data_IF_365530943749
#
_entry.id   IF_365530943749
#
_cell.length_a   1.000
_cell.length_b   1.000
_cell.length_c   1.000
_cell.angle_alpha   90.00
_cell.angle_beta   90.00
_cell.angle_gamma   90.00
#
_symmetry.space_group_name_H-M   'P 1'
#
loop_
_entity.id
_entity.type
_entity.pdbx_description
1 polymer ?
#
# COMPACT_ATOMS: atom_id res chain seq x y z
N UNK A 1 1.41 92.76 -85.31
CA UNK A 1 -0.06 92.25 -84.42
C UNK A 1 0.55 90.96 -85.07
N UNK A 2 0.97 89.95 -83.43
CA UNK A 2 1.02 88.66 -83.34
C UNK A 2 0.81 88.24 -81.98
N UNK A 3 -0.08 88.00 -81.39
CA UNK A 3 -0.41 87.48 -80.40
C UNK A 3 0.48 86.83 -78.64
N UNK A 4 0.31 86.85 -77.94
CA UNK A 4 0.87 86.56 -76.96
C UNK A 4 0.40 84.59 -76.93
N UNK A 5 1.08 83.68 -76.76
CA UNK A 5 0.42 82.08 -76.54
C UNK A 5 0.64 82.43 -74.92
N UNK A 6 -0.73 81.63 -74.47
CA UNK A 6 -1.01 80.80 -73.33
C UNK A 6 0.24 79.93 -72.65
N UNK A 7 0.21 80.50 -71.30
CA UNK A 7 0.81 79.81 -70.27
C UNK A 7 0.02 78.18 -69.97
N UNK A 8 0.15 77.04 -70.24
CA UNK A 8 -0.53 75.47 -70.16
C UNK A 8 -0.84 75.95 -68.59
N UNK A 9 -1.71 74.96 -68.91
CA UNK A 9 -2.20 74.60 -66.82
C UNK A 9 -1.45 73.93 -66.43
N UNK A 10 -1.56 73.67 -64.58
CA UNK A 10 -0.77 73.42 -64.02
C UNK A 10 -1.14 71.97 -63.79
N UNK A 11 0.09 70.55 -63.97
CA UNK A 11 -0.31 69.61 -63.92
C UNK A 11 -1.13 69.02 -62.65
N UNK A 12 -1.77 68.23 -62.87
CA UNK A 12 -2.79 67.39 -61.55
C UNK A 12 -1.88 66.78 -60.93
N UNK A 13 -1.74 66.98 -59.55
CA UNK A 13 -1.54 66.67 -58.58
C UNK A 13 -2.23 65.23 -58.28
N UNK A 14 -0.94 63.82 -58.38
CA UNK A 14 -1.52 62.30 -58.32
C UNK A 14 -2.22 61.81 -56.91
N UNK A 15 -3.07 61.12 -56.98
CA UNK A 15 -3.88 60.79 -55.89
C UNK A 15 -3.20 60.27 -55.08
N UNK A 16 -3.52 60.08 -53.92
CA UNK A 16 -2.73 59.57 -52.75
C UNK A 16 -3.03 58.05 -52.86
N UNK A 17 -2.13 57.35 -52.85
CA UNK A 17 -2.21 56.17 -52.63
C UNK A 17 -3.13 55.23 -51.31
N UNK A 18 -3.98 54.22 -51.76
CA UNK A 18 -5.32 53.42 -50.77
C UNK A 18 -4.36 53.16 -49.98
N UNK A 19 -5.13 53.26 -48.77
CA UNK A 19 -4.97 52.72 -47.45
C UNK A 19 -4.97 51.36 -47.53
N UNK A 20 -3.46 50.74 -47.00
CA UNK A 20 -3.25 49.45 -46.98
C UNK A 20 -4.53 48.67 -46.54
N UNK A 21 -5.08 47.74 -47.22
CA UNK A 21 -6.17 46.84 -46.50
C UNK A 21 -5.82 45.87 -45.42
N UNK A 22 -7.12 46.15 -44.70
CA UNK A 22 -6.88 45.82 -42.91
C UNK A 22 -6.60 43.71 -43.22
N UNK A 23 -5.84 43.52 -42.88
CA UNK A 23 -5.52 41.78 -42.97
C UNK A 23 -6.72 41.25 -42.43
N UNK A 24 -6.91 39.32 -43.19
CA UNK A 24 -8.06 39.27 -42.74
C UNK A 24 -8.39 38.73 -41.71
N UNK A 25 -9.37 38.36 -40.85
CA UNK A 25 -9.51 37.35 -39.66
C UNK A 25 -8.26 36.30 -39.26
N UNK A 26 -7.68 36.31 -38.28
CA UNK A 26 -7.15 35.09 -38.16
C UNK A 26 -7.73 33.92 -37.90
N UNK A 27 -7.12 32.68 -38.92
CA UNK A 27 -8.30 31.80 -39.17
C UNK A 27 -8.62 31.33 -37.63
N UNK A 28 -9.85 30.56 -37.87
CA UNK A 28 -10.92 29.99 -36.62
C UNK A 28 -9.64 28.66 -36.67
N UNK A 29 -9.69 28.87 -35.03
CA UNK A 29 -8.75 27.79 -34.29
C UNK A 29 -9.56 26.25 -34.80
N UNK A 30 -8.72 25.54 -34.91
CA UNK A 30 -9.01 24.18 -35.11
C UNK A 30 -9.89 22.97 -34.31
N UNK A 31 -10.97 22.76 -34.78
CA UNK A 31 -11.73 22.00 -33.97
C UNK A 31 -11.21 20.92 -33.13
N UNK A 32 -11.17 20.73 -31.94
CA UNK A 32 -10.87 20.01 -30.81
C UNK A 32 -10.70 18.68 -31.23
N UNK A 33 -9.83 17.82 -30.80
CA UNK A 33 -9.77 16.52 -31.56
C UNK A 33 -10.95 15.50 -30.95
N UNK A 34 -11.81 14.66 -31.89
CA UNK A 34 -13.42 13.75 -31.37
C UNK A 34 -12.43 12.84 -30.13
N UNK A 35 -13.01 13.01 -28.97
CA UNK A 35 -12.23 12.03 -27.75
C UNK A 35 -12.40 10.66 -28.37
N UNK A 36 -11.16 9.91 -27.68
CA UNK A 36 -11.15 8.31 -28.01
C UNK A 36 -12.58 7.80 -28.36
N UNK A 37 -12.70 6.39 -28.89
CA UNK A 37 -13.60 5.44 -28.91
C UNK A 37 -13.36 4.58 -26.95
N UNK A 38 -14.25 4.75 -26.44
CA UNK A 38 -14.35 3.91 -24.95
C UNK A 38 -13.88 2.39 -25.95
N UNK A 39 -13.20 1.82 -24.25
CA UNK A 39 -12.57 0.66 -24.39
C UNK A 39 -14.10 -0.26 -24.33
N UNK A 40 -13.81 -1.79 -25.08
CA UNK A 40 -14.90 -2.74 -25.17
C UNK A 40 -14.83 -2.96 -23.43
N UNK A 41 -16.17 -3.56 -23.34
CA UNK A 41 -16.75 -4.11 -22.15
C UNK A 41 -15.90 -5.33 -22.17
N UNK A 42 -15.67 -5.73 -20.59
CA UNK A 42 -15.38 -7.22 -19.77
C UNK A 42 -15.90 -7.97 -20.17
N UNK A 43 -16.23 -8.55 -21.21
CA UNK A 43 -16.40 -10.44 -21.26
C UNK A 43 -17.01 -10.78 -19.72
N UNK A 44 -18.09 -11.57 -19.57
CA UNK A 44 -18.49 -11.59 -18.22
C UNK A 44 -17.79 -13.29 -18.00
N UNK A 45 -17.83 -13.58 -16.83
CA UNK A 45 -16.83 -14.64 -16.64
C UNK A 45 -17.82 -15.92 -16.99
N UNK A 46 -17.05 -16.61 -17.32
CA UNK A 46 -17.96 -18.51 -17.06
C UNK A 46 -19.09 -18.78 -15.77
N UNK A 47 -19.98 -19.25 -15.98
CA UNK A 47 -20.74 -19.50 -15.08
C UNK A 47 -20.32 -21.00 -14.54
N UNK A 48 -20.88 -21.03 -13.00
CA UNK A 48 -20.20 -21.72 -11.99
C UNK A 48 -20.68 -23.39 -12.57
N UNK A 49 -19.79 -23.92 -12.56
CA UNK A 49 -20.21 -25.35 -12.76
C UNK A 49 -20.51 -26.20 -11.61
N UNK A 50 -22.14 -26.91 -12.25
CA UNK A 50 -23.26 -27.28 -11.51
C UNK A 50 -22.15 -28.36 -10.55
N UNK A 51 -22.83 -28.57 -9.22
CA UNK A 51 -22.82 -29.43 -8.20
C UNK A 51 -23.15 -30.99 -9.12
N UNK A 52 -22.10 -31.68 -8.51
CA UNK A 52 -22.14 -33.16 -8.91
C UNK A 52 -23.32 -33.88 -7.79
N UNK A 53 -23.79 -34.20 -8.60
CA UNK A 53 -25.03 -35.53 -7.82
C UNK A 53 -24.59 -36.26 -6.69
N UNK A 54 -24.96 -36.42 -5.74
CA UNK A 54 -24.84 -37.46 -4.69
C UNK A 54 -25.07 -38.77 -4.80
N UNK A 55 -23.90 -39.31 -4.49
CA UNK A 55 -24.34 -41.12 -4.43
C UNK A 55 -25.73 -41.73 -4.51
N UNK A 56 -26.44 -42.89 -4.86
CA UNK A 56 -27.21 -43.54 -4.82
C UNK A 56 -26.91 -43.95 -3.11
N UNK A 57 -28.21 -44.72 -2.22
CA UNK A 57 -27.54 -45.05 -0.92
C UNK A 57 -27.90 -46.85 -1.26
N UNK A 58 -26.81 -47.71 -1.10
CA UNK A 58 -26.99 -49.27 -1.04
C UNK A 58 -27.64 -49.27 -0.28
N UNK A 59 -28.22 -50.34 -1.05
CA UNK A 59 -29.86 -51.35 -1.01
C UNK A 59 -29.33 -52.18 0.56
N UNK A 60 -30.36 -52.13 1.73
CA UNK A 60 -30.24 -53.35 2.66
C UNK A 60 -30.71 -54.73 2.34
N UNK A 61 -30.78 -55.63 2.62
CA UNK A 61 -31.07 -57.24 2.33
C UNK A 61 -32.40 -57.03 2.02
N UNK A 62 -32.76 -57.84 0.83
CA UNK A 62 -34.25 -57.99 0.51
C UNK A 62 -34.96 -56.75 -0.11
N UNK A 63 -34.19 -55.60 -0.12
CA UNK A 63 -34.97 -53.96 -1.35
C UNK A 63 -33.46 -53.62 -1.84
N UNK A 64 -33.73 -53.14 -3.19
CA UNK A 64 -32.99 -52.75 -4.19
C UNK A 64 -32.58 -50.99 -3.11
N UNK A 65 -31.28 -50.77 -3.25
CA UNK A 65 -30.91 -49.12 -3.08
C UNK A 65 -31.57 -48.28 -3.86
N UNK A 66 -32.00 -47.05 -3.03
CA UNK A 66 -32.46 -45.98 -3.99
C UNK A 66 -31.43 -45.35 -5.06
N UNK A 67 -31.69 -45.03 -6.89
CA UNK A 67 -31.07 -44.16 -7.64
C UNK A 67 -30.45 -43.12 -6.55
N UNK A 68 -29.43 -42.31 -6.78
CA UNK A 68 -28.65 -40.92 -6.59
C UNK A 68 -29.17 -39.94 -7.25
N UNK A 69 -29.63 -38.92 -6.69
CA UNK A 69 -29.75 -37.57 -7.24
C UNK A 69 -29.15 -36.86 -7.88
N UNK A 70 -29.88 -36.81 -8.82
CA UNK A 70 -29.09 -35.78 -10.56
C UNK A 70 -28.47 -34.54 -9.88
N UNK A 71 -26.98 -34.54 -10.54
CA UNK A 71 -26.78 -32.81 -10.05
C UNK A 71 -27.89 -31.66 -10.08
N UNK A 72 -27.18 -30.51 -9.67
CA UNK A 72 -27.52 -29.17 -9.92
C UNK A 72 -27.27 -28.90 -10.94
N UNK A 73 -27.92 -28.21 -12.40
CA UNK A 73 -27.52 -27.36 -13.15
C UNK A 73 -26.76 -25.80 -13.00
N UNK A 74 -25.06 -25.93 -13.01
CA UNK A 74 -24.72 -24.73 -13.13
C UNK A 74 -25.30 -23.09 -13.26
N UNK A 75 -25.50 -22.45 -12.35
CA UNK A 75 -25.85 -20.82 -13.23
C UNK A 75 -25.06 -20.41 -14.02
N UNK A 76 -26.15 -19.49 -15.04
CA UNK A 76 -25.35 -19.13 -15.70
C UNK A 76 -24.58 -17.88 -15.38
N UNK A 77 -23.63 -17.05 -16.15
CA UNK A 77 -22.46 -16.41 -15.39
C UNK A 77 -23.28 -15.22 -15.33
N UNK A 78 -23.14 -14.14 -15.42
CA UNK A 78 -23.38 -12.65 -14.73
C UNK A 78 -23.07 -11.90 -16.43
N UNK A 79 -24.03 -10.65 -16.78
CA UNK A 79 -23.68 -10.40 -17.84
C UNK A 79 -22.57 -9.33 -17.98
N UNK A 80 -21.90 -9.47 -18.71
CA UNK A 80 -20.49 -8.09 -18.61
C UNK A 80 -21.23 -6.85 -18.89
N UNK A 81 -20.47 -5.79 -17.99
CA UNK A 81 -21.19 -4.64 -17.98
C UNK A 81 -19.94 -3.84 -19.24
N UNK A 82 -20.99 -2.62 -19.73
CA UNK A 82 -21.01 -2.14 -20.75
C UNK A 82 -19.63 -1.02 -20.38
N UNK A 83 -19.09 -1.49 -21.55
CA UNK A 83 -17.47 -0.37 -21.81
C UNK A 83 -17.85 1.27 -21.31
N UNK A 84 -16.61 1.83 -21.23
CA UNK A 84 -16.19 3.23 -20.40
C UNK A 84 -16.39 3.79 -21.84
N UNK A 85 -17.38 5.18 -21.44
CA UNK A 85 -17.25 6.13 -22.42
C UNK A 85 -15.71 7.02 -22.32
N UNK A 86 -15.56 6.94 -23.23
CA UNK A 86 -14.12 7.14 -23.47
C UNK A 86 -13.74 9.19 -23.20
N UNK A 87 -13.00 9.60 -22.76
CA UNK A 87 -12.88 11.51 -22.09
C UNK A 87 -13.25 11.58 -23.44
N UNK A 88 -13.83 13.77 -23.24
CA UNK A 88 -14.00 13.98 -24.02
C UNK A 88 -12.67 14.33 -24.55
N UNK A 89 -12.51 15.06 -25.84
CA UNK A 89 -11.79 15.42 -26.60
C UNK A 89 -10.98 16.95 -25.99
N UNK A 90 -9.61 17.29 -25.49
CA UNK A 90 -9.22 18.42 -25.37
C UNK A 90 -9.59 19.81 -26.32
N UNK A 91 -9.54 20.85 -26.03
CA UNK A 91 -10.30 22.23 -26.54
C UNK A 91 -8.98 22.45 -27.73
N UNK A 92 -9.29 22.74 -28.70
CA UNK A 92 -8.15 23.11 -29.76
C UNK A 92 -7.46 24.21 -29.48
N UNK A 93 -6.36 24.52 -29.89
CA UNK A 93 -5.24 25.68 -29.33
C UNK A 93 -5.71 27.15 -30.35
N UNK A 94 -5.83 28.10 -29.40
CA UNK A 94 -6.40 29.51 -30.05
C UNK A 94 -5.43 29.79 -31.54
N UNK A 95 -6.38 30.53 -32.37
CA UNK A 95 -5.91 30.56 -33.69
C UNK A 95 -5.05 31.98 -33.77
N UNK A 96 -3.62 31.47 -34.33
CA UNK A 96 -2.67 32.65 -34.40
C UNK A 96 -2.93 33.91 -34.83
N UNK A 97 -2.79 34.54 -34.29
CA UNK A 97 -2.91 36.15 -34.85
C UNK A 97 -2.28 36.23 -35.97
N UNK A 98 -3.00 37.46 -37.09
CA UNK A 98 -2.57 37.50 -38.37
C UNK A 98 -1.21 38.36 -38.76
N UNK A 99 -0.85 38.15 -39.49
CA UNK A 99 0.62 39.11 -39.95
C UNK A 99 -0.15 40.51 -40.30
N UNK A 100 1.38 41.28 -39.83
CA UNK A 100 0.40 43.03 -40.18
C UNK A 100 1.13 43.04 -41.91
N UNK A 101 -0.10 43.66 -42.59
CA UNK A 101 0.12 43.53 -44.05
C UNK A 101 1.00 45.33 -44.25
N UNK A 102 1.53 44.16 -45.46
CA UNK A 102 2.74 44.67 -46.45
C UNK A 102 2.14 46.09 -47.34
N UNK A 103 3.32 46.90 -47.57
CA UNK A 103 2.98 48.43 -48.60
C UNK A 103 2.43 47.50 -49.95
N UNK A 104 1.47 48.02 -50.63
CA UNK A 104 1.13 47.61 -52.03
C UNK A 104 2.36 47.89 -53.23
N UNK A 105 2.88 47.04 -54.19
CA UNK A 105 3.22 47.18 -55.58
C UNK A 105 2.06 46.86 -56.68
N UNK A 106 2.59 47.28 -57.75
CA UNK A 106 1.40 47.25 -59.08
C UNK A 106 2.02 45.89 -59.60
N UNK A 107 0.37 45.64 -60.05
CA UNK A 107 0.27 44.56 -60.90
C UNK A 107 0.61 43.96 -62.24
N UNK A 108 0.85 42.88 -62.90
CA UNK A 108 0.42 42.25 -63.96
C UNK A 108 -0.22 40.92 -64.14
N UNK A 109 -0.42 40.27 -65.40
CA UNK A 109 -1.34 39.51 -65.27
C UNK A 109 -0.95 38.08 -65.34
N UNK A 110 -2.16 37.23 -65.43
CA UNK A 110 -1.88 36.05 -65.24
C UNK A 110 -2.39 34.85 -66.10
N UNK A 111 -2.03 33.11 -65.87
CA UNK A 111 -2.54 32.10 -66.78
C UNK A 111 -3.45 31.15 -65.96
N UNK A 112 -3.54 30.19 -66.18
CA UNK A 112 -4.68 29.34 -65.79
C UNK A 112 -3.77 27.71 -65.76
N UNK A 113 -4.40 27.10 -64.89
CA UNK A 113 -3.76 25.77 -64.20
C UNK A 113 -3.80 24.45 -64.28
N UNK A 114 -3.42 23.32 -63.66
CA UNK A 114 -3.99 22.17 -64.29
C UNK A 114 -4.67 21.47 -62.60
N UNK A 115 -5.20 20.54 -62.20
CA UNK A 115 -5.84 19.70 -60.89
C UNK A 115 -4.48 18.36 -61.16
N UNK A 116 -4.45 17.74 -59.83
CA UNK A 116 -3.57 16.82 -59.18
C UNK A 116 -3.86 15.61 -58.97
N UNK A 117 -3.01 14.72 -59.07
CA UNK A 117 -3.43 13.23 -59.32
C UNK A 117 -4.08 12.49 -58.15
N UNK A 118 -4.71 11.77 -58.39
CA UNK A 118 -5.32 10.78 -56.95
C UNK A 118 -3.91 9.92 -56.31
N UNK A 119 -4.00 10.07 -54.97
CA UNK A 119 -2.92 9.37 -54.05
C UNK A 119 -3.25 7.98 -53.87
N UNK A 120 -1.88 7.08 -54.00
CA UNK A 120 -2.01 5.65 -53.74
C UNK A 120 -2.46 4.62 -52.98
N UNK A 121 -2.60 3.58 -52.51
CA UNK A 121 -3.24 2.77 -51.53
C UNK A 121 -2.21 2.72 -50.32
N UNK A 122 -2.05 2.33 -49.35
CA UNK A 122 -0.82 2.57 -47.76
C UNK A 122 -0.50 1.16 -48.09
N UNK A 123 1.18 0.71 -47.34
CA UNK A 123 1.75 0.09 -47.28
C UNK A 123 1.24 -1.00 -46.60
N UNK A 124 1.65 -2.22 -47.01
CA UNK A 124 1.24 -3.29 -45.58
C UNK A 124 2.43 -3.06 -44.58
N UNK A 125 1.71 -3.16 -43.42
CA UNK A 125 2.85 -3.02 -42.36
C UNK A 125 4.02 -4.04 -41.63
N UNK A 126 5.42 -3.68 -41.32
CA UNK A 126 6.57 -4.23 -41.16
C UNK A 126 6.22 -5.54 -40.21
N UNK A 127 7.05 -6.95 -40.47
CA UNK A 127 6.98 -7.89 -39.52
C UNK A 127 8.48 -7.32 -38.23
N UNK A 128 7.96 -7.72 -36.91
CA UNK A 128 8.42 -7.60 -36.10
C UNK A 128 9.61 -8.08 -35.56
N UNK A 129 10.36 -7.19 -35.11
CA UNK A 129 12.23 -7.88 -34.61
C UNK A 129 12.33 -8.84 -33.98
N UNK A 130 13.59 -9.81 -34.00
CA UNK A 130 13.53 -11.22 -33.24
C UNK A 130 14.19 -10.19 -31.67
N UNK A 131 14.33 -11.12 -31.11
CA UNK A 131 14.24 -10.29 -29.58
C UNK A 131 16.08 -10.62 -29.22
N UNK A 132 16.56 -10.10 -28.27
CA UNK A 132 17.74 -9.71 -27.86
C UNK A 132 18.51 -10.96 -27.22
N UNK A 133 19.69 -11.13 -27.88
CA UNK A 133 20.49 -12.22 -26.97
C UNK A 133 21.08 -11.49 -25.62
N UNK A 134 21.06 -12.90 -24.89
CA UNK A 134 21.07 -12.91 -23.75
C UNK A 134 22.94 -12.47 -23.35
N UNK A 135 22.77 -11.79 -22.10
CA UNK A 135 24.06 -11.14 -21.18
C UNK A 135 24.93 -11.95 -21.04
N UNK A 136 26.55 -11.25 -20.86
CA UNK A 136 27.64 -12.00 -20.43
C UNK A 136 27.31 -11.67 -19.15
N UNK A 137 28.33 -12.33 -18.66
CA UNK A 137 28.25 -12.48 -16.92
C UNK A 137 29.89 -11.65 -16.68
N UNK A 138 30.05 -10.60 -15.29
CA UNK A 138 31.22 -9.32 -15.54
C UNK A 138 32.22 -9.90 -15.87
N UNK A 139 33.47 -9.15 -15.67
CA UNK A 139 34.79 -9.06 -16.33
C UNK A 139 35.08 -8.95 -14.71
N UNK A 140 36.16 -9.52 -14.56
CA UNK A 140 36.91 -9.34 -12.95
C UNK A 140 37.71 -8.15 -13.27
N UNK A 141 37.86 -7.15 -12.61
CA UNK A 141 38.89 -5.56 -12.11
C UNK A 141 40.09 -5.98 -11.60
N UNK A 142 40.92 -5.21 -12.54
CA UNK A 142 42.20 -5.57 -12.74
C UNK A 142 42.90 -4.37 -11.40
N UNK A 143 44.22 -4.81 -10.77
CA UNK A 143 44.03 -3.66 -9.67
C UNK A 143 44.86 -2.16 -10.24
N UNK A 144 45.07 -1.19 -9.24
CA UNK A 144 45.48 -0.24 -9.32
C UNK A 144 46.93 0.00 -9.45
N UNK A 145 47.77 0.92 -10.69
CA UNK A 145 48.81 1.43 -10.73
C UNK A 145 49.29 1.96 -9.27
N UNK A 146 50.50 1.77 -8.57
CA UNK A 146 51.05 1.79 -7.42
C UNK A 146 51.82 3.12 -8.04
N UNK A 147 51.86 4.12 -7.09
CA UNK A 147 52.65 5.49 -7.05
C UNK A 147 54.26 5.62 -7.14
N UNK A 148 54.95 7.03 -7.59
CA UNK A 148 56.27 6.92 -8.47
C UNK A 148 57.22 6.58 -6.62
N UNK A 149 58.84 6.21 -6.72
CA UNK A 149 59.46 6.58 -6.07
C UNK A 149 60.71 7.31 -6.67
N UNK A 150 60.68 7.93 -5.91
CA UNK A 150 62.11 8.72 -5.75
C UNK A 150 63.55 8.07 -6.51
N UNK A 151 64.63 8.74 -7.17
CA UNK A 151 65.63 8.03 -7.96
C UNK A 151 66.77 8.21 -7.14
N UNK A 152 68.02 7.11 -7.92
CA UNK A 152 68.99 8.03 -8.19
C UNK A 152 70.14 6.22 -8.60
N UNK A 153 70.54 6.83 -9.96
CA UNK A 153 71.72 5.99 -10.03
C UNK A 153 71.49 5.19 -11.59
N UNK A 154 72.21 5.14 -12.20
CA UNK A 154 73.05 4.49 -13.50
C UNK A 154 73.75 3.41 -13.89
N UNK A 155 73.36 2.27 -14.32
CA UNK A 155 74.38 1.18 -14.49
C UNK A 155 73.54 0.47 -15.84
N UNK A 156 74.42 -0.13 -17.16
CA UNK A 156 73.63 -0.76 -18.33
C UNK A 156 74.56 -2.25 -18.01
N UNK A 157 74.16 -3.47 -18.63
CA UNK A 157 73.25 -4.60 -18.81
C UNK A 157 73.86 -5.80 -18.06
N UNK A 158 72.80 -6.64 -17.32
CA UNK A 158 73.26 -7.92 -17.23
C UNK A 158 72.06 -8.80 -17.91
N UNK A 159 73.01 -10.30 -18.40
CA UNK A 159 71.84 -11.24 -19.40
C UNK A 159 70.65 -11.58 -18.40
N UNK A 160 69.73 -11.98 -19.25
CA UNK A 160 68.59 -12.89 -18.80
C UNK A 160 68.95 -13.84 -17.57
N UNK A 161 68.63 -13.77 -16.29
CA UNK A 161 68.55 -14.71 -15.42
C UNK A 161 67.11 -15.79 -15.46
N UNK A 162 67.44 -16.82 -15.03
CA UNK A 162 66.51 -17.53 -15.51
C UNK A 162 65.38 -17.54 -13.92
N UNK A 163 64.00 -17.52 -14.74
CA UNK A 163 62.66 -17.57 -13.77
C UNK A 163 63.02 -18.18 -12.53
N UNK A 164 62.71 -17.07 -11.46
CA UNK A 164 62.97 -17.24 -10.28
C UNK A 164 61.38 -18.00 -9.94
N UNK A 165 61.60 -19.60 -9.59
CA UNK A 165 60.26 -19.78 -8.92
C UNK A 165 59.72 -19.29 -7.52
N UNK A 166 58.94 -18.67 -7.86
CA UNK A 166 57.99 -18.01 -6.08
C UNK A 166 57.03 -18.38 -6.37
N UNK A 167 57.13 -19.63 -5.58
CA UNK A 167 55.84 -20.34 -4.56
C UNK A 167 54.97 -18.87 -3.81
N UNK A 168 53.67 -18.82 -4.58
CA UNK A 168 52.37 -18.36 -3.75
C UNK A 168 52.94 -18.13 -2.35
N UNK A 169 53.16 -16.97 -1.60
CA UNK A 169 53.08 -16.82 -0.15
C UNK A 169 51.50 -17.40 0.38
N UNK A 170 51.41 -18.53 1.55
CA UNK A 170 50.71 -19.02 2.25
C UNK A 170 49.69 -17.78 2.50
N UNK A 171 48.24 -18.35 2.20
CA UNK A 171 47.13 -17.82 2.87
C UNK A 171 47.33 -17.39 4.62
N UNK A 172 47.05 -15.73 4.51
CA UNK A 172 47.28 -15.56 6.22
C UNK A 172 46.43 -16.52 7.18
N UNK A 173 46.72 -16.68 7.92
CA UNK A 173 45.91 -17.13 9.61
C UNK A 173 44.42 -16.83 8.98
N UNK A 174 43.73 -17.53 9.24
CA UNK A 174 42.76 -18.00 9.61
C UNK A 174 41.89 -16.67 10.42
N UNK A 175 41.65 -16.20 10.31
CA UNK A 175 40.92 -14.88 12.07
C UNK A 175 40.24 -15.58 12.75
N UNK A 176 40.29 -15.15 14.23
CA UNK A 176 40.26 -16.30 15.20
C UNK A 176 38.71 -16.70 15.22
N UNK A 177 38.40 -17.43 15.22
CA UNK A 177 37.19 -17.40 15.22
C UNK A 177 36.43 -16.39 15.88
N UNK A 178 35.35 -16.08 15.89
CA UNK A 178 34.37 -15.14 17.02
C UNK A 178 33.80 -15.87 18.06
N UNK A 179 33.81 -14.96 18.92
CA UNK A 179 33.70 -15.50 20.06
C UNK A 179 32.40 -16.32 20.08
N UNK A 180 32.08 -17.61 20.76
CA UNK A 180 30.99 -18.06 20.95
C UNK A 180 29.77 -17.19 21.03
N UNK A 181 28.75 -16.66 20.61
CA UNK A 181 27.73 -15.76 20.84
C UNK A 181 27.61 -16.78 22.06
N UNK A 182 27.43 -15.97 23.19
CA UNK A 182 26.99 -16.35 24.51
C UNK A 182 25.39 -16.44 24.26
N UNK A 183 25.08 -17.82 24.33
CA UNK A 183 23.76 -18.19 24.35
C UNK A 183 23.15 -18.09 25.46
N UNK A 184 23.30 -17.21 26.13
CA UNK A 184 22.54 -16.82 27.63
C UNK A 184 21.16 -16.91 27.31
N UNK A 185 20.27 -17.53 27.45
CA UNK A 185 18.83 -17.79 27.65
C UNK A 185 17.86 -17.98 26.41
N UNK A 186 17.49 -18.74 26.43
CA UNK A 186 16.44 -19.03 25.15
C UNK A 186 15.70 -17.93 26.69
N UNK A 187 15.41 -16.77 25.90
CA UNK A 187 14.98 -15.39 26.86
C UNK A 187 13.49 -15.53 26.25
N UNK A 188 12.35 -16.13 26.88
CA UNK A 188 10.83 -15.70 27.26
C UNK A 188 10.67 -14.00 27.46
N UNK A 189 9.44 -13.63 26.20
CA UNK A 189 9.90 -12.50 26.03
C UNK A 189 7.91 -12.45 27.11
N UNK A 190 7.52 -11.15 28.12
CA UNK A 190 6.35 -11.09 28.45
C UNK A 190 6.40 -9.49 28.25
N UNK A 191 5.05 -9.30 27.39
CA UNK A 191 4.73 -7.82 26.79
C UNK A 191 3.64 -7.62 27.79
N UNK A 192 3.31 -6.21 28.43
CA UNK A 192 2.74 -5.87 29.09
C UNK A 192 2.21 -4.32 28.02
N UNK A 193 0.81 -4.35 28.69
CA UNK A 193 -0.06 -3.08 27.74
C UNK A 193 -0.57 -2.23 28.76
N UNK A 194 -0.45 -1.45 29.02
CA UNK A 194 -0.95 -0.39 30.49
C UNK A 194 -2.43 0.27 30.09
N UNK A 195 -2.86 0.24 28.94
CA UNK A 195 -4.22 0.48 28.98
C UNK A 195 -4.19 2.44 29.06
N UNK A 196 -2.73 2.63 28.91
CA UNK A 196 -2.73 4.12 29.65
C UNK A 196 -1.42 4.77 28.98
N UNK A 197 -1.47 6.31 28.90
CA UNK A 197 -0.28 6.66 28.51
C UNK A 197 1.34 6.80 28.62
N UNK A 198 0.78 6.21 29.94
CA UNK A 198 2.26 5.66 30.65
C UNK A 198 2.62 4.23 30.51
N UNK A 199 4.47 4.72 30.46
CA UNK A 199 4.90 3.44 30.40
C UNK A 199 4.39 1.75 31.46
N UNK A 200 4.04 0.79 31.18
CA UNK A 200 4.06 -0.15 31.97
C UNK A 200 5.29 -0.43 32.68
N UNK A 201 5.76 -0.61 33.89
CA UNK A 201 6.72 -1.27 34.49
C UNK A 201 6.74 -2.62 34.37
N UNK A 202 8.27 -2.96 33.98
CA UNK A 202 8.79 -4.65 33.92
C UNK A 202 8.53 -5.45 35.35
N UNK A 203 7.90 -6.31 35.38
CA UNK A 203 7.82 -7.30 36.70
C UNK A 203 9.22 -7.01 37.44
N UNK A 204 9.47 -7.17 39.01
CA UNK A 204 10.49 -7.54 39.30
C UNK A 204 11.44 -8.71 39.07
N UNK A 205 12.61 -8.12 38.91
CA UNK A 205 13.86 -9.43 38.33
C UNK A 205 13.55 -9.59 36.79
N UNK A 206 12.61 -8.78 35.87
CA UNK A 206 12.75 -8.74 34.37
C UNK A 206 13.77 -7.31 34.03
N UNK A 207 13.95 -7.62 33.08
CA UNK A 207 15.09 -6.19 32.01
C UNK A 207 13.87 -5.93 30.99
N UNK A 208 14.07 -4.57 31.22
CA UNK A 208 12.96 -3.87 29.95
C UNK A 208 13.58 -4.03 28.75
N UNK A 209 13.55 -4.65 27.76
CA UNK A 209 14.39 -4.55 26.36
C UNK A 209 13.72 -3.42 25.51
N UNK A 210 12.58 -3.25 25.61
CA UNK A 210 12.15 -1.70 24.67
C UNK A 210 10.64 -1.29 25.52
N UNK A 211 10.25 -0.17 25.07
CA UNK A 211 9.20 0.39 25.20
C UNK A 211 8.42 0.63 24.24
N UNK A 212 7.30 1.11 24.09
CA UNK A 212 6.45 1.63 22.59
C UNK A 212 4.88 1.47 23.08
N UNK A 213 4.04 1.88 21.65
CA UNK A 213 2.99 1.88 21.39
C UNK A 213 1.97 0.49 21.25
N UNK A 214 0.90 0.34 21.61
CA UNK A 214 0.03 -1.10 21.95
C UNK A 214 -0.76 -1.33 20.06
N UNK A 215 0.22 -1.82 19.52
CA UNK A 215 -0.70 -1.78 17.80
C UNK A 215 -1.35 -2.93 18.49
N UNK A 216 -2.80 -3.14 17.85
CA UNK A 216 -3.78 -4.34 17.97
C UNK A 216 -3.35 -5.30 16.50
N UNK A 217 -3.67 -4.45 15.47
CA UNK A 217 -3.77 -4.75 14.00
C UNK A 217 -3.70 -3.51 13.46
N UNK A 218 -3.71 -4.06 11.56
CA UNK A 218 -3.80 -3.58 10.30
C UNK A 218 -4.25 -3.72 9.77
N UNK A 219 -4.95 -3.12 8.77
CA UNK A 219 -6.15 -3.08 7.58
C UNK A 219 -5.76 -2.89 6.33
N UNK A 220 -5.33 -3.77 5.48
CA UNK A 220 -4.82 -2.96 4.14
C UNK A 220 -5.40 -3.65 3.45
N UNK A 221 -6.12 -3.00 2.31
CA UNK A 221 -7.00 -3.41 0.95
C UNK A 221 -8.06 -4.84 1.90
N UNK A 222 -8.64 -3.68 2.80
CA UNK A 222 -10.00 -4.00 3.57
C UNK A 222 -9.99 -5.55 4.37
N UNK A 223 -8.06 -6.06 4.40
CA UNK A 223 -8.63 -7.53 4.73
C UNK A 223 -7.32 -7.19 6.55
N UNK A 224 -7.93 -7.69 7.80
CA UNK A 224 -7.22 -7.56 9.15
C UNK A 224 -6.02 -8.11 8.94
N UNK A 225 -4.82 -7.90 9.59
CA UNK A 225 -3.89 -8.58 10.13
C UNK A 225 -3.48 -8.39 11.64
N UNK A 226 -3.50 -9.07 12.44
CA UNK A 226 -3.83 -8.57 13.96
C UNK A 226 -2.25 -9.08 14.48
N UNK A 227 -2.03 -8.68 15.55
CA UNK A 227 -0.74 -9.03 16.62
C UNK A 227 -1.38 -9.66 17.71
N UNK A 228 -1.06 -10.50 18.25
CA UNK A 228 -0.93 -11.00 19.90
C UNK A 228 -0.67 -10.40 20.47
N UNK A 229 -1.49 -9.66 21.47
CA UNK A 229 -1.03 -8.92 22.05
C UNK A 229 -0.49 -9.46 23.33
N UNK A 230 -0.05 -10.36 23.66
CA UNK A 230 1.17 -11.52 24.27
C UNK A 230 2.66 -11.15 23.88
N UNK A 231 2.34 -11.25 22.68
CA UNK A 231 4.01 -11.31 21.90
C UNK A 231 4.71 -9.92 21.37
N UNK A 232 5.45 -9.93 21.30
CA UNK A 232 6.45 -8.30 21.13
C UNK A 232 6.22 -7.74 19.85
N UNK A 233 5.33 -8.68 18.77
CA UNK A 233 4.69 -7.75 17.72
C UNK A 233 4.05 -6.96 17.86
N UNK A 234 2.98 -6.81 19.11
CA UNK A 234 1.78 -5.81 19.78
C UNK A 234 2.68 -4.11 20.14
N UNK A 235 4.14 -4.38 20.30
CA UNK A 235 4.70 -3.57 20.94
C UNK A 235 5.74 -2.57 20.14
N UNK A 236 5.38 -1.86 19.58
CA UNK A 236 5.91 -1.26 18.17
C UNK A 236 6.44 0.10 19.25
N UNK A 237 7.81 0.48 18.87
CA UNK A 237 8.38 1.73 19.40
C UNK A 237 8.46 2.83 19.50
N UNK A 238 7.58 2.63 18.02
CA UNK A 238 7.01 4.27 17.36
C UNK A 238 5.91 4.03 16.86
N UNK A 239 4.98 5.21 17.10
CA UNK A 239 3.35 5.09 16.65
C UNK A 239 3.63 5.83 15.27
N UNK A 240 2.81 5.38 14.44
CA UNK A 240 2.46 6.14 13.23
C UNK A 240 0.78 5.39 12.99
N UNK A 241 0.03 7.10 11.93
CA UNK A 241 -1.27 6.35 11.95
C UNK A 241 -1.37 5.45 10.95
N UNK A 242 -0.25 5.12 9.81
CA UNK A 242 0.14 4.65 8.80
C UNK A 242 1.35 4.00 8.79
N UNK A 243 1.62 2.69 9.90
CA UNK A 243 2.54 1.98 10.02
C UNK A 243 3.37 0.94 9.33
N UNK A 244 3.18 0.87 7.64
CA UNK A 244 3.82 0.11 6.58
C UNK A 244 3.06 0.81 5.66
N UNK A 245 3.59 0.02 4.40
CA UNK A 245 3.57 0.54 2.89
C UNK A 245 3.34 -0.74 2.09
N UNK A 246 2.65 -0.69 1.16
CA UNK A 246 2.63 -1.56 0.09
C UNK A 246 3.04 -1.69 -1.13
N UNK A 247 3.59 -2.69 -1.75
CA UNK A 247 4.43 -2.54 -3.04
C UNK A 247 3.42 -3.51 -4.12
N UNK A 248 3.12 -3.34 -5.22
CA UNK A 248 2.66 -4.13 -6.33
C UNK A 248 4.27 -4.94 -6.92
N UNK A 249 3.58 -5.55 -8.49
CA UNK A 249 4.64 -6.61 -8.98
C UNK A 249 5.48 -5.94 -9.85
N UNK A 250 4.57 -4.42 -9.90
CA UNK A 250 5.32 -3.50 -11.43
C UNK A 250 7.14 -2.87 -10.22
N UNK A 251 7.00 -3.42 -8.92
CA UNK A 251 7.82 -3.01 -8.02
C UNK A 251 7.92 -1.40 -7.61
N UNK A 252 6.56 -1.07 -7.47
CA UNK A 252 6.46 0.41 -7.15
C UNK A 252 5.44 0.53 -5.53
N UNK A 253 5.91 1.04 -4.70
CA UNK A 253 5.48 1.20 -3.54
C UNK A 253 4.75 2.58 -3.29
N UNK A 254 3.70 2.14 -2.49
CA UNK A 254 2.94 3.43 -1.74
C UNK A 254 3.15 3.12 -0.31
N UNK A 255 2.92 4.33 0.09
CA UNK A 255 3.12 5.05 1.34
C UNK A 255 2.09 5.47 1.85
N UNK A 256 0.86 5.46 2.13
CA UNK A 256 -0.55 6.53 2.92
C UNK A 256 -1.29 6.72 1.96
N UNK A 257 -1.04 6.44 0.54
CA UNK A 257 -1.81 6.63 -0.58
C UNK A 257 -3.28 5.93 -0.80
N UNK A 258 -3.23 5.03 0.18
CA UNK A 258 -4.61 4.84 -0.22
C UNK A 258 -5.25 4.68 1.40
N UNK A 259 -6.96 4.63 1.24
CA UNK A 259 -7.42 4.34 2.30
C UNK A 259 -7.45 3.79 3.79
N UNK A 260 -6.10 2.43 3.59
CA UNK A 260 -6.06 1.71 4.29
C UNK A 260 -5.95 2.37 6.35
N UNK A 261 -5.59 1.60 6.92
CA UNK A 261 -6.09 2.01 8.66
C UNK A 261 -5.05 0.91 9.26
N UNK A 262 -4.95 1.97 10.55
CA UNK A 262 -4.19 0.96 11.73
C UNK A 262 -5.49 0.96 13.06
N UNK A 263 -5.23 0.22 13.92
CA UNK A 263 -5.37 0.05 15.41
C UNK A 263 -4.93 -0.19 16.33
N UNK A 264 -5.11 0.28 17.30
CA UNK A 264 -3.83 0.99 18.70
C UNK A 264 -4.88 0.53 20.08
N UNK A 265 -5.01 -0.58 20.72
CA UNK A 265 -5.01 -0.48 22.41
C UNK A 265 -5.16 0.84 22.57
N UNK A 266 -6.04 1.26 23.31
CA UNK A 266 -6.18 2.77 23.67
C UNK A 266 -6.72 2.91 25.69
N UNK A 267 -6.21 4.57 25.52
CA UNK A 267 -6.06 5.00 27.15
C UNK A 267 -7.90 4.86 27.61
N UNK A 268 -8.01 5.08 28.60
CA UNK A 268 -8.90 5.60 29.74
C UNK A 268 -9.37 7.13 29.33
N UNK A 269 -8.74 7.66 28.13
CA UNK A 269 -8.92 9.14 27.65
C UNK A 269 -10.93 9.14 27.48
N UNK A 270 -11.70 10.47 27.56
CA UNK A 270 -13.03 9.87 26.81
C UNK A 270 -12.88 10.34 25.65
N UNK A 271 -13.93 9.50 25.12
CA UNK A 271 -14.56 9.94 23.36
C UNK A 271 -14.22 11.06 23.02
N UNK A 272 -13.54 11.67 21.90
CA UNK A 272 -13.37 12.65 21.22
C UNK A 272 -14.81 12.68 20.66
N UNK A 273 -15.32 13.99 20.58
CA UNK A 273 -16.34 14.15 19.88
C UNK A 273 -15.90 14.40 18.05
N UNK A 274 -14.79 14.69 18.17
CA UNK A 274 -14.28 14.86 16.58
C UNK A 274 -13.15 14.29 16.44
N UNK A 275 -12.81 13.52 15.20
CA UNK A 275 -11.39 12.70 15.20
C UNK A 275 -10.18 13.91 15.37
N UNK A 276 -9.29 13.01 16.39
CA UNK A 276 -8.11 13.42 16.98
C UNK A 276 -7.06 13.68 15.86
N UNK A 277 -5.90 14.66 15.69
CA UNK A 277 -4.85 14.27 14.92
C UNK A 277 -3.78 14.96 15.47
N UNK A 278 -2.26 14.51 14.58
CA UNK A 278 -1.44 14.96 15.21
C UNK A 278 -0.62 14.85 16.49
N UNK A 279 -0.74 15.78 17.47
CA UNK A 279 0.25 15.45 19.13
C UNK A 279 -1.29 14.98 19.74
N UNK A 280 -3.01 15.01 19.56
CA UNK A 280 -3.97 14.77 20.51
C UNK A 280 -4.13 13.82 20.14
N UNK A 281 -3.40 12.88 19.35
CA UNK A 281 -3.56 11.40 19.20
C UNK A 281 -2.91 10.71 20.37
N UNK A 282 -1.56 11.02 20.93
CA UNK A 282 -1.23 10.59 22.43
C UNK A 282 -1.65 9.99 23.18
N UNK A 283 -2.56 10.96 23.57
CA UNK A 283 -3.46 10.39 24.98
C UNK A 283 -4.40 10.13 24.54
N UNK A 284 -4.83 8.89 23.05
CA UNK A 284 -5.51 8.07 23.49
C UNK A 284 -5.03 6.77 22.67
N UNK A 285 -3.79 6.66 22.92
CA UNK A 285 -2.79 5.48 22.72
C UNK A 285 -2.22 4.97 23.62
N UNK A 286 -2.57 3.79 24.19
CA UNK A 286 -2.02 2.60 24.91
C UNK A 286 -0.36 2.29 25.02
N UNK A 287 -0.06 2.54 25.70
CA UNK A 287 1.63 2.48 25.69
C UNK A 287 1.86 0.81 26.45
N UNK A 288 3.07 0.22 25.89
CA UNK A 288 3.49 -0.72 26.19
C UNK A 288 5.20 -1.51 27.10
N UNK A 289 5.59 -2.04 27.13
CA UNK A 289 6.78 -2.49 27.65
C UNK A 289 7.00 -4.36 27.24
N UNK A 290 8.37 -4.57 26.23
CA UNK A 290 8.75 -5.82 26.53
C UNK A 290 9.91 -6.23 27.54
N UNK A 291 9.47 -7.01 28.48
CA UNK A 291 9.99 -7.47 28.88
C UNK A 291 11.00 -8.91 28.65
N UNK A 292 12.46 -9.20 29.61
CA UNK A 292 12.99 -10.15 29.36
C UNK A 292 12.33 -11.24 30.79
N UNK A 293 11.74 -12.02 30.60
CA UNK A 293 11.58 -13.14 31.50
C UNK A 293 12.04 -14.22 31.16
N UNK A 294 12.19 -15.05 32.34
CA UNK A 294 12.96 -16.07 33.04
C UNK A 294 12.10 -17.44 32.61
N UNK A 295 11.07 -17.36 32.29
CA UNK A 295 9.88 -18.75 32.17
C UNK A 295 8.72 -17.97 30.90
N UNK A 296 8.01 -19.15 30.49
CA UNK A 296 7.01 -18.44 29.16
C UNK A 296 5.80 -18.16 30.57
N UNK A 297 5.29 -17.14 30.02
CA UNK A 297 4.15 -16.77 30.87
C UNK A 297 2.68 -17.40 29.98
N UNK A 298 1.73 -17.62 30.70
CA UNK A 298 0.38 -17.95 30.24
C UNK A 298 -0.81 -17.37 30.57
N UNK A 299 -1.97 -17.19 29.74
CA UNK A 299 -3.35 -16.62 30.62
C UNK A 299 -4.18 -17.74 31.33
N UNK A 300 -4.35 -17.95 31.85
CA UNK A 300 -5.51 -18.84 32.62
C UNK A 300 -6.69 -18.23 32.80
N UNK A 301 -7.67 -18.66 32.06
CA UNK A 301 -9.24 -17.82 31.81
C UNK A 301 -10.28 -18.52 33.40
N UNK A 302 -10.75 -17.70 34.08
CA UNK A 302 -11.18 -18.56 35.48
C UNK A 302 -13.27 -17.51 35.47
N UNK A 303 -13.89 -18.05 36.46
CA UNK A 303 -15.43 -18.29 36.43
C UNK A 303 -16.11 -17.54 37.88
N UNK A 304 -14.23 -17.40 38.92
CA UNK A 304 -14.48 -16.76 40.18
C UNK A 304 -14.34 -15.19 39.99
N UNK A 305 -14.29 -14.30 41.22
CA UNK A 305 -13.90 -12.54 41.07
C UNK A 305 -12.71 -12.33 41.66
N UNK A 306 -11.76 -13.21 41.80
CA UNK A 306 -10.45 -12.84 42.73
C UNK A 306 -9.32 -13.43 41.53
N UNK A 307 -9.22 -12.34 40.77
CA UNK A 307 -7.51 -12.59 39.76
C UNK A 307 -7.85 -11.57 38.86
N UNK A 308 -5.86 -11.24 38.79
CA UNK A 308 -5.47 -10.18 37.44
C UNK A 308 -5.93 -10.09 36.02
N UNK A 309 -7.12 -9.70 35.92
CA UNK A 309 -7.86 -8.66 35.19
C UNK A 309 -9.32 -9.41 34.42
N UNK A 310 -9.27 -9.45 32.92
CA UNK A 310 -10.75 -9.82 32.33
C UNK A 310 -9.96 -10.15 30.74
N UNK A 311 -11.01 -11.63 30.99
CA UNK A 311 -11.15 -12.32 29.66
C UNK A 311 -11.37 -11.78 28.32
N UNK A 312 -10.33 -11.14 27.36
CA UNK A 312 -10.51 -10.55 26.12
C UNK A 312 -10.72 -11.81 25.08
N UNK A 313 -11.35 -11.86 24.31
CA UNK A 313 -11.29 -12.81 23.22
C UNK A 313 -11.20 -12.63 22.16
N UNK A 314 -11.81 -11.01 21.46
CA UNK A 314 -11.83 -10.88 20.36
C UNK A 314 -12.09 -9.36 19.97
N UNK A 315 -12.33 -8.89 18.93
CA UNK A 315 -12.51 -7.50 18.27
C UNK A 315 -13.51 -7.63 16.80
N UNK A 316 -13.96 -6.64 16.57
CA UNK A 316 -14.33 -5.89 15.14
C UNK A 316 -14.67 -4.78 14.93
N UNK A 317 -13.84 -4.32 13.98
CA UNK A 317 -14.85 -2.64 13.30
C UNK A 317 -14.93 -2.94 12.32
N UNK A 318 -14.71 -2.89 10.40
CA UNK A 318 -15.07 -3.07 9.47
C UNK A 318 -14.86 -4.78 9.12
N UNK A 319 -13.14 -4.94 9.62
CA UNK A 319 -12.69 -6.57 9.78
C UNK A 319 -11.98 -6.52 11.29
N UNK A 320 -11.97 -7.70 11.61
CA UNK A 320 -11.62 -7.74 13.09
C UNK A 320 -10.66 -8.70 13.25
N UNK A 321 -10.34 -9.25 14.63
CA UNK A 321 -9.43 -10.33 14.58
C UNK A 321 -9.77 -10.82 16.18
N UNK A 322 -8.45 -11.93 16.65
CA UNK A 322 -8.71 -12.21 18.38
C UNK A 322 -7.53 -12.84 18.90
N UNK A 323 -7.21 -12.83 20.06
CA UNK A 323 -6.11 -13.35 20.92
C UNK A 323 -6.43 -14.54 21.16
N UNK A 324 -5.32 -15.18 21.03
CA UNK A 324 -5.24 -16.47 21.99
C UNK A 324 -5.16 -16.98 23.23
N UNK A 325 -6.16 -17.29 23.87
CA UNK A 325 -6.68 -17.66 24.78
C UNK A 325 -5.78 -18.64 25.89
N UNK A 326 -4.89 -18.72 25.53
CA UNK A 326 -3.16 -18.83 26.69
C UNK A 326 -2.47 -18.10 26.45
N UNK A 327 -2.41 -16.92 25.11
CA UNK A 327 -1.69 -15.91 25.79
C UNK A 327 -1.80 -14.92 26.69
N UNK A 328 -1.00 -14.39 27.13
CA UNK A 328 -0.96 -12.93 27.88
C UNK A 328 -2.26 -11.78 27.25
N UNK A 329 -1.72 -11.87 26.21
CA UNK A 329 -2.88 -10.68 25.93
C UNK A 329 -4.52 -11.19 25.74
N UNK A 330 -4.93 -12.17 26.14
CA UNK A 330 -6.11 -12.47 26.33
C UNK A 330 -6.30 -11.51 27.67
N UNK A 331 -5.52 -11.36 28.18
CA UNK A 331 -5.79 -10.60 29.54
C UNK A 331 -5.34 -9.88 29.99
N UNK A 332 -6.47 -8.73 29.75
CA UNK A 332 -6.29 -7.49 29.69
C UNK A 332 -6.76 -6.88 31.62
N UNK A 333 -5.89 -6.17 32.01
CA UNK A 333 -5.87 -5.84 33.26
C UNK A 333 -7.05 -5.18 33.34
N UNK A 334 -7.26 -3.99 32.26
CA UNK A 334 -8.46 -3.39 32.31
C UNK A 334 -9.64 -3.78 31.76
N UNK A 335 -11.06 -3.63 31.98
CA UNK A 335 -12.18 -3.96 31.11
C UNK A 335 -12.82 -2.75 30.49
N UNK A 336 -12.77 -2.65 29.22
CA UNK A 336 -13.39 -1.64 28.54
C UNK A 336 -14.37 -2.09 27.49
N UNK A 337 -15.52 -1.64 27.12
CA UNK A 337 -16.20 -1.61 26.36
C UNK A 337 -15.60 -1.58 24.36
N UNK A 338 -15.28 0.10 24.53
CA UNK A 338 -14.51 -0.20 23.50
C UNK A 338 -12.47 -0.30 23.86
N UNK A 339 -12.12 -1.03 23.75
CA UNK A 339 -10.48 -1.08 24.24
C UNK A 339 -9.42 -0.41 23.18
N UNK A 340 -10.15 -0.06 22.23
CA UNK A 340 -9.49 0.44 20.75
C UNK A 340 -9.64 1.30 19.89
N UNK A 341 -8.88 2.34 19.73
CA UNK A 341 -9.19 3.09 18.69
C UNK A 341 -8.67 2.84 17.36
N UNK A 342 -9.19 3.30 16.24
CA UNK A 342 -8.79 3.34 14.89
C UNK A 342 -8.26 4.76 14.53
N UNK A 343 -7.38 4.20 13.20
CA UNK A 343 -6.51 5.78 13.12
C UNK A 343 -6.65 5.18 11.43
N UNK A 344 -6.91 6.48 10.75
CA UNK A 344 -6.74 6.22 9.45
C UNK A 344 -5.76 7.10 9.13
N UNK A 345 -4.62 5.94 8.23
CA UNK A 345 -3.19 6.34 7.42
C UNK A 345 -3.28 7.54 7.17
N UNK A 346 -3.96 7.47 5.89
CA UNK A 346 -3.38 8.86 4.98
C UNK A 346 -4.01 9.83 5.51
N UNK A 347 -5.05 10.46 6.33
CA UNK A 347 -5.56 11.24 7.02
C UNK A 347 -5.31 11.57 8.40
N UNK A 348 -4.19 10.88 8.90
CA UNK A 348 -3.41 10.94 10.23
C UNK A 348 -4.01 11.16 11.41
N UNK A 349 -5.54 10.59 11.39
CA UNK A 349 -6.26 11.02 12.02
C UNK A 349 -6.71 9.72 13.17
N UNK A 350 -7.06 9.99 14.15
CA UNK A 350 -7.80 8.58 14.89
C UNK A 350 -9.24 8.85 15.51
N UNK A 351 -10.02 7.78 15.42
CA UNK A 351 -11.56 8.09 16.50
C UNK A 351 -11.96 6.70 16.75
N UNK A 352 -13.20 6.88 17.40
CA UNK A 352 -13.98 5.99 17.99
C UNK A 352 -15.23 5.69 17.03
N UNK A 353 -15.27 4.38 16.26
CA UNK A 353 -16.53 4.56 15.47
C UNK A 353 -17.64 3.41 16.05
N UNK A 354 -18.56 3.71 15.98
CA UNK A 354 -20.09 3.19 16.69
C UNK A 354 -20.14 1.64 16.27
N UNK A 355 -19.29 1.36 15.26
CA UNK A 355 -19.76 -0.25 14.69
C UNK A 355 -17.69 -1.40 15.25
N UNK A 356 -17.33 -0.23 16.40
CA UNK A 356 -16.92 -1.34 17.19
C UNK A 356 -17.07 -1.82 18.08
N UNK A 357 -16.76 -3.16 18.05
CA UNK A 357 -17.18 -4.28 19.09
C UNK A 357 -15.81 -4.87 19.57
N UNK A 358 -16.37 -5.27 21.16
CA UNK A 358 -15.52 -6.21 21.85
C UNK A 358 -15.75 -7.53 22.40
N UNK A 359 -14.99 -8.39 22.76
CA UNK A 359 -15.98 -9.80 22.75
C UNK A 359 -14.99 -10.27 23.70
N UNK A 360 -15.57 -10.56 24.66
CA UNK A 360 -15.03 -11.34 25.68
C UNK A 360 -15.61 -12.24 26.51
N UNK A 361 -14.71 -12.96 27.13
CA UNK A 361 -15.53 -14.99 27.73
C UNK A 361 -16.25 -14.29 28.85
N UNK A 362 -17.76 -14.80 28.84
CA UNK A 362 -18.97 -14.76 29.60
C UNK A 362 -18.06 -15.14 30.68
N UNK A 363 -19.06 -15.29 32.30
CA UNK A 363 -19.20 -15.63 33.35
C UNK A 363 -20.73 -17.20 33.04
N UNK A 364 -19.98 -18.15 33.66
CA UNK A 364 -21.23 -19.48 33.15
C UNK A 364 -21.19 -20.47 34.77
N UNK A 365 -21.95 -20.42 35.10
CA UNK A 365 -22.18 -21.23 36.09
C UNK A 365 -21.95 -23.06 36.04
N UNK A 366 -21.72 -23.27 37.00
CA UNK A 366 -21.55 -24.85 36.67
C UNK A 366 -22.59 -25.69 36.51
N UNK A 367 -24.28 -25.67 37.06
CA UNK A 367 -25.36 -25.94 37.09
C UNK A 367 -25.56 -25.57 35.51
N UNK A 368 -25.25 -24.49 34.67
CA UNK A 368 -25.99 -23.96 33.68
C UNK A 368 -25.33 -24.28 32.19
N UNK A 369 -23.87 -25.30 32.63
CA UNK A 369 -22.91 -25.19 31.22
C UNK A 369 -23.52 -25.64 30.43
N UNK A 370 -24.75 -26.86 30.03
CA UNK A 370 -25.41 -27.57 29.77
C UNK A 370 -26.94 -27.28 29.33
N UNK A 371 -27.27 -26.04 30.05
CA UNK A 371 -28.11 -25.70 30.26
C UNK A 371 -29.12 -25.90 28.50
N UNK A 372 -30.49 -25.99 28.44
CA UNK A 372 -30.90 -25.87 27.00
C UNK A 372 -30.96 -24.23 26.15
N UNK A 373 -30.95 -23.29 26.94
CA UNK A 373 -30.09 -22.33 26.39
C UNK A 373 -29.91 -21.07 27.26
N UNK A 374 -29.00 -20.21 26.66
CA UNK A 374 -28.17 -19.16 27.88
C UNK A 374 -29.04 -18.14 27.98
N UNK A 375 -29.24 -17.63 28.99
CA UNK A 375 -30.16 -16.39 29.65
C UNK A 375 -29.70 -15.53 28.78
N UNK A 376 -30.56 -14.70 27.51
CA UNK A 376 -30.36 -13.85 26.97
C UNK A 376 -30.30 -12.50 28.12
N UNK A 377 -29.46 -11.72 28.06
CA UNK A 377 -29.37 -10.28 29.21
C UNK A 377 -28.99 -9.00 28.60
N UNK A 378 -29.44 -7.94 28.41
CA UNK A 378 -28.60 -6.46 28.22
C UNK A 378 -28.00 -6.13 29.11
N UNK A 379 -26.63 -5.82 29.09
CA UNK A 379 -26.09 -5.20 30.66
C UNK A 379 -25.94 -3.71 29.88
N UNK A 380 -25.93 -2.63 31.07
CA UNK A 380 -25.90 -1.34 31.12
C UNK A 380 -24.68 -0.81 31.95
N UNK A 381 -24.29 0.55 31.94
CA UNK A 381 -23.01 0.62 32.68
C UNK A 381 -23.37 0.50 33.83
N UNK A 382 -22.32 0.25 34.81
CA UNK A 382 -22.57 -0.55 36.32
C UNK A 382 -22.54 -1.90 36.47
N UNK A 383 -23.35 -2.97 35.32
CA UNK A 383 -23.49 -4.01 35.77
C UNK A 383 -22.47 -4.91 34.47
N UNK A 384 -21.58 -4.43 33.58
CA UNK A 384 -20.56 -5.10 32.53
C UNK A 384 -20.18 -5.82 33.11
N UNK A 385 -19.70 -5.57 34.36
CA UNK A 385 -18.10 -6.39 34.80
C UNK A 385 -18.99 -7.93 35.64
N UNK A 386 -20.40 -7.80 35.78
CA UNK A 386 -20.80 -9.29 36.22
C UNK A 386 -20.59 -10.38 35.69
N UNK A 387 -21.10 -9.90 34.48
CA UNK A 387 -21.09 -11.28 33.19
C UNK A 387 -19.19 -11.38 32.77
N UNK A 388 -18.90 -10.79 32.92
CA UNK A 388 -17.49 -10.84 32.26
C UNK A 388 -16.13 -11.66 33.17
N UNK A 389 -15.52 -12.33 31.66
CA UNK A 389 -14.63 -14.00 32.31
C UNK A 389 -13.58 -12.71 33.24
N UNK A 390 -12.98 -13.56 34.02
CA UNK A 390 -11.59 -12.71 34.68
C UNK A 390 -10.70 -13.48 33.93
N UNK A 391 -9.33 -13.48 34.13
CA UNK A 391 -8.26 -14.22 33.90
C UNK A 391 -6.84 -14.07 34.62
N UNK A 392 -6.07 -14.42 35.02
CA UNK A 392 -5.07 -14.09 35.10
C UNK A 392 -3.20 -14.62 34.39
N UNK A 393 -2.66 -13.88 34.44
CA UNK A 393 -0.80 -14.16 33.44
C UNK A 393 -0.53 -15.08 34.70
N UNK A 394 0.11 -16.15 34.69
CA UNK A 394 0.84 -16.63 35.55
C UNK A 394 2.30 -17.06 34.40
N UNK A 395 3.58 -17.31 35.71
CA UNK A 395 4.65 -17.95 34.56
C UNK A 395 5.31 -18.87 35.73
N UNK A 396 6.01 -20.20 35.14
CA UNK A 396 6.63 -21.58 35.80
C UNK A 396 7.39 -20.76 36.09
N UNK A 397 7.65 -20.74 37.87
CA UNK A 397 9.43 -20.51 38.69
C UNK A 397 9.45 -21.85 38.27
N UNK A 398 10.88 -21.21 38.03
CA UNK A 398 11.86 -22.19 37.36
C UNK A 398 12.76 -22.39 38.66
#
# INVERSE_FOLDING_TARGET
>A
MGIEGFTGPEGVRGLKGERGVTGPPGSAGMKGDKGSKGFPGFQGQPGLIGLKGEPGIPGVARFPGMPGVDGVDGLPGPEGCPGLVGPNGSPGPPGKKGPRGDAGSPGPAGMKGFPGLDGLPGQPGEQGLPGPPGRWGPEGTSGFPGFPGSGASRGNPGFPGNPGQRRPGNPGPAGLPGMPGRSIGVGYTLVKHSQSEQIPPCPVGMNKLWEGYSLLYVEGQEKSHNQDLGFAGSCLPRFSTMPFIYCNIDEVCYYASRNDKSYWLSTTAPIPMMPVSSYQIAQYISRCSVCEAPSQAVAVHSWRSLWIGYSFLMHTAAEGGGQSLVSPGSCLEDFRATPFIECNGARGTCHYFSNKYSFWLTTVEVNHQFAESPVSETLKAGQLRTRVGRCQVCMKNL
#
